data_IF_429803788172
#
_entry.id   IF_429803788172
#
_cell.length_a   1.000
_cell.length_b   1.000
_cell.length_c   1.000
_cell.angle_alpha   90.00
_cell.angle_beta   90.00
_cell.angle_gamma   90.00
#
_symmetry.space_group_name_H-M   'P 1'
#
loop_
_entity.id
_entity.type
_entity.pdbx_description
1 polymer ?
#
# COMPACT_ATOMS: atom_id res chain seq x y z
N UNK A 1 -2.30 22.79 -1.35
CA UNK A 1 -2.92 22.15 -0.82
C UNK A 1 -2.63 20.79 0.30
N UNK A 2 -3.24 20.41 1.04
CA UNK A 2 -2.75 19.58 2.39
C UNK A 2 -3.70 18.85 1.83
N UNK A 3 -3.23 17.54 2.57
CA UNK A 3 -3.92 16.01 2.78
C UNK A 3 -4.27 15.70 3.98
N UNK A 4 -5.64 16.03 4.38
CA UNK A 4 -6.17 15.61 5.71
C UNK A 4 -6.52 13.84 5.74
N UNK A 5 -6.26 13.81 6.74
CA UNK A 5 -6.79 12.37 7.50
C UNK A 5 -8.30 12.65 8.50
N UNK A 6 -9.48 12.45 7.99
CA UNK A 6 -10.75 12.74 8.72
C UNK A 6 -10.17 10.73 9.62
N UNK A 7 -10.72 11.28 10.87
CA UNK A 7 -11.23 10.22 11.74
C UNK A 7 -12.77 9.81 11.86
N UNK A 8 -12.99 8.68 10.84
CA UNK A 8 -14.31 8.36 10.99
C UNK A 8 -14.19 7.05 11.85
N UNK A 9 -15.58 5.73 10.95
CA UNK A 9 -15.76 5.05 12.07
C UNK A 9 -14.88 3.69 11.67
N UNK A 10 -14.62 2.69 12.98
CA UNK A 10 -14.34 1.83 12.59
C UNK A 10 -14.24 1.12 11.68
N UNK A 11 -15.51 0.41 11.12
CA UNK A 11 -15.65 -0.66 9.90
C UNK A 11 -15.22 0.30 8.58
N UNK A 12 -14.54 1.23 8.31
CA UNK A 12 -13.79 1.88 7.43
C UNK A 12 -12.26 1.53 7.44
N UNK A 13 -11.72 1.49 8.16
CA UNK A 13 -10.54 1.24 8.72
C UNK A 13 -10.74 -0.25 8.41
N UNK A 14 -11.23 -1.18 8.80
CA UNK A 14 -11.10 -2.12 8.85
C UNK A 14 -11.60 -3.08 7.33
N UNK A 15 -12.35 -1.99 6.34
CA UNK A 15 -12.88 -2.66 5.29
C UNK A 15 -11.17 -2.08 3.89
N UNK A 16 -10.08 -1.73 4.42
CA UNK A 16 -8.71 -1.31 4.47
C UNK A 16 -7.84 -2.54 4.30
N UNK A 17 -7.62 -3.23 2.97
CA UNK A 17 -7.07 -4.42 2.73
C UNK A 17 -5.53 -4.72 3.36
N UNK A 18 -4.59 -3.41 2.88
CA UNK A 18 -3.38 -3.81 3.76
C UNK A 18 -3.47 -3.54 5.41
N UNK A 19 -4.27 -2.29 5.93
CA UNK A 19 -4.65 -2.36 7.31
C UNK A 19 -4.78 -3.92 7.61
N UNK A 20 -5.72 -4.35 7.29
CA UNK A 20 -6.37 -5.83 7.66
C UNK A 20 -4.96 -6.94 7.70
N UNK A 21 -3.78 -6.19 6.41
CA UNK A 21 -2.93 -7.58 6.72
C UNK A 21 -1.95 -7.08 8.55
N UNK A 22 -1.77 -5.87 8.04
CA UNK A 22 -0.64 -5.32 9.15
C UNK A 22 -1.36 -5.70 10.95
N UNK A 23 -2.15 -4.80 10.78
CA UNK A 23 -3.20 -5.70 11.84
C UNK A 23 -2.78 -7.25 12.50
N UNK A 24 -3.56 -7.91 12.02
CA UNK A 24 -3.48 -9.37 11.94
C UNK A 24 -1.95 -9.37 12.30
N UNK A 25 -0.51 -9.17 11.50
CA UNK A 25 0.70 -9.00 12.17
C UNK A 25 1.07 -8.52 13.18
N UNK A 26 0.44 -7.18 14.02
CA UNK A 26 0.32 -7.20 15.39
C UNK A 26 -0.09 -7.71 16.48
N UNK A 27 -1.46 -8.01 15.96
CA UNK A 27 -1.96 -9.07 16.93
C UNK A 27 -1.25 -9.88 16.87
N UNK A 28 -1.07 -10.65 15.87
CA UNK A 28 0.13 -12.16 15.97
C UNK A 28 1.21 -11.42 17.02
N UNK A 29 1.56 -10.37 16.86
CA UNK A 29 3.02 -10.17 17.89
C UNK A 29 2.96 -9.87 19.10
N UNK A 30 1.77 -9.09 19.45
CA UNK A 30 1.41 -9.19 20.73
C UNK A 30 1.12 -10.41 21.50
N UNK A 31 -0.06 -11.41 20.33
CA UNK A 31 0.15 -12.59 21.16
C UNK A 31 0.94 -13.45 21.84
N UNK A 32 1.99 -13.54 20.76
CA UNK A 32 2.98 -14.14 21.10
C UNK A 32 4.44 -13.68 22.67
N UNK A 33 3.53 -12.22 22.22
CA UNK A 33 4.94 -11.28 22.63
C UNK A 33 6.28 -11.19 21.86
N UNK A 34 6.41 -12.31 21.37
CA UNK A 34 7.41 -12.12 20.71
C UNK A 34 7.22 -13.18 19.84
N UNK A 35 7.28 -12.70 18.07
CA UNK A 35 7.54 -13.60 16.91
C UNK A 35 8.54 -13.43 16.54
N UNK A 36 8.88 -15.19 16.54
CA UNK A 36 9.97 -15.64 15.94
C UNK A 36 10.09 -15.62 14.21
N UNK A 37 11.22 -14.93 13.67
CA UNK A 37 11.43 -14.84 12.37
C UNK A 37 12.35 -16.57 11.69
N UNK A 38 12.45 -16.62 10.46
CA UNK A 38 13.33 -17.77 9.94
C UNK A 38 14.91 -17.08 10.06
N UNK A 39 15.77 -17.64 10.14
CA UNK A 39 17.15 -17.67 10.34
C UNK A 39 17.27 -16.21 9.06
N UNK A 40 16.92 -16.38 7.73
CA UNK A 40 16.68 -14.99 6.87
C UNK A 40 15.90 -13.70 7.30
N UNK A 41 15.12 -14.23 8.50
CA UNK A 41 14.60 -13.11 9.01
C UNK A 41 13.03 -12.58 8.30
N UNK A 42 12.80 -13.35 7.61
CA UNK A 42 11.23 -13.75 7.05
C UNK A 42 10.41 -14.54 7.86
N UNK A 43 8.80 -14.40 7.96
CA UNK A 43 7.89 -14.62 8.47
C UNK A 43 8.29 -16.02 8.18
N UNK A 44 7.87 -17.27 9.35
CA UNK A 44 7.55 -18.51 8.95
C UNK A 44 6.73 -18.73 8.50
N UNK A 45 6.55 -20.41 7.30
CA UNK A 45 5.42 -20.47 6.32
C UNK A 45 4.06 -20.48 6.53
N UNK A 46 4.49 -21.44 8.25
CA UNK A 46 3.14 -21.26 8.62
C UNK A 46 1.97 -20.00 8.71
N UNK A 47 3.05 -18.99 9.11
CA UNK A 47 2.21 -17.41 9.59
C UNK A 47 1.68 -17.31 8.22
N UNK A 48 2.65 -17.55 6.85
CA UNK A 48 2.53 -16.58 5.54
C UNK A 48 1.14 -17.84 5.01
N UNK A 49 0.93 -18.57 5.48
CA UNK A 49 -0.29 -19.80 5.00
C UNK A 49 -1.22 -19.35 5.50
N UNK A 50 -1.45 -18.46 6.96
CA UNK A 50 -2.39 -18.28 7.81
C UNK A 50 -2.63 -16.99 7.41
N UNK A 51 -1.68 -15.78 6.79
CA UNK A 51 -2.04 -14.59 6.57
C UNK A 51 -3.06 -14.90 4.85
N UNK A 52 -2.39 -15.29 4.18
CA UNK A 52 -3.12 -15.76 2.96
C UNK A 52 -4.11 -16.32 2.76
N UNK A 53 -4.18 -17.35 3.70
CA UNK A 53 -5.70 -17.64 4.01
C UNK A 53 -6.83 -16.65 4.41
N UNK A 54 -6.65 -15.17 4.90
CA UNK A 54 -7.26 -14.95 5.44
C UNK A 54 -8.37 -13.80 4.29
N UNK A 55 -7.33 -14.07 2.90
CA UNK A 55 -8.16 -13.13 1.74
C UNK A 55 -8.26 -11.89 1.56
N UNK A 56 -7.39 -11.16 2.42
CA UNK A 56 -7.32 -9.81 3.07
C UNK A 56 -6.83 -8.71 0.83
N UNK A 57 -5.88 -9.34 0.78
CA UNK A 57 -5.13 -9.34 -0.35
C UNK A 57 -4.75 -10.73 -1.29
N UNK A 58 -5.31 -10.86 -2.39
CA UNK A 58 -5.26 -11.78 -3.09
C UNK A 58 -4.26 -11.51 -4.27
N UNK A 59 -3.13 -12.63 -4.87
CA UNK A 59 -2.20 -12.33 -5.43
C UNK A 59 -2.71 -13.52 -6.89
N UNK A 60 -2.80 -12.58 -7.75
CA UNK A 60 -3.58 -13.38 -9.15
C UNK A 60 -2.64 -14.64 -9.61
N UNK A 61 -1.36 -14.23 -9.79
CA UNK A 61 -0.35 -15.63 -10.28
C UNK A 61 -0.65 -16.68 -9.21
N UNK A 62 -1.05 -16.57 -8.09
CA UNK A 62 -1.19 -17.67 -6.74
C UNK A 62 -3.15 -18.19 -7.06
N UNK A 63 -3.69 -17.20 -7.22
CA UNK A 63 -5.09 -17.27 -7.81
C UNK A 63 -5.16 -18.47 -8.83
N UNK A 64 -4.27 -18.07 -9.83
CA UNK A 64 -4.62 -18.93 -10.99
C UNK A 64 -4.16 -19.83 -10.94
N UNK A 65 -3.06 -20.52 -9.94
CA UNK A 65 -2.27 -21.44 -10.06
C UNK A 65 -1.31 -21.35 -10.94
N UNK A 66 -0.51 -20.43 -11.38
CA UNK A 66 0.10 -20.18 -12.00
C UNK A 66 1.41 -20.04 -11.32
N UNK A 67 0.87 -19.69 -10.09
CA UNK A 67 2.65 -19.83 -9.18
C UNK A 67 1.99 -20.69 -7.63
N UNK A 68 2.94 -20.73 -6.77
CA UNK A 68 2.71 -21.36 -5.51
C UNK A 68 2.85 -20.59 -3.92
N UNK A 69 2.07 -20.38 -3.16
CA UNK A 69 2.72 -19.87 -2.13
C UNK A 69 3.21 -21.02 -1.43
N UNK A 70 4.17 -20.41 -1.00
CA UNK A 70 5.65 -21.63 0.13
C UNK A 70 6.15 -20.65 1.44
N UNK A 71 6.35 -19.47 1.02
CA UNK A 71 7.51 -18.22 1.50
C UNK A 71 6.85 -17.02 1.30
N UNK A 72 7.26 -15.86 2.34
CA UNK A 72 6.67 -14.90 2.69
C UNK A 72 7.51 -14.07 0.83
N UNK A 73 8.34 -14.22 0.41
CA UNK A 73 8.38 -13.96 -0.77
C UNK A 73 7.76 -14.04 -1.98
N UNK A 74 7.24 -15.35 -1.92
CA UNK A 74 5.79 -15.58 -3.15
C UNK A 74 4.58 -14.71 -3.01
N UNK A 75 4.76 -14.21 -2.16
CA UNK A 75 3.46 -12.70 -2.22
C UNK A 75 3.98 -11.71 -1.76
N UNK A 76 3.90 -10.81 -2.74
CA UNK A 76 4.60 -9.56 -2.81
C UNK A 76 3.55 -8.81 -1.59
N UNK A 77 2.47 -8.98 -1.79
CA UNK A 77 1.28 -8.03 -0.24
C UNK A 77 1.85 -8.67 0.85
N UNK A 78 1.87 -9.98 1.51
CA UNK A 78 2.52 -10.28 2.38
C UNK A 78 3.71 -9.31 2.76
N UNK A 79 4.34 -9.64 1.98
CA UNK A 79 6.08 -9.23 1.96
C UNK A 79 5.90 -7.74 2.47
N UNK A 80 5.16 -7.00 1.31
CA UNK A 80 4.82 -5.50 2.07
C UNK A 80 4.59 -5.00 3.45
N UNK A 81 3.30 -6.27 3.78
CA UNK A 81 2.77 -6.11 5.50
C UNK A 81 3.72 -6.02 6.26
N UNK A 82 4.78 -7.00 6.32
CA UNK A 82 6.13 -7.30 6.98
C UNK A 82 6.56 -6.32 7.17
N UNK A 83 7.43 -5.30 5.81
CA UNK A 83 8.11 -4.54 5.78
C UNK A 83 7.37 -3.07 6.38
N UNK A 84 5.93 -3.05 6.38
CA UNK A 84 5.48 -1.65 6.34
C UNK A 84 5.63 -1.96 8.22
N UNK A 85 5.26 -3.33 8.79
CA UNK A 85 5.08 -3.32 10.14
C UNK A 85 6.75 -3.55 10.84
N UNK A 86 7.95 -3.90 10.20
CA UNK A 86 9.17 -3.25 10.38
C UNK A 86 9.32 -1.62 10.67
N UNK A 87 9.22 -1.27 9.34
CA UNK A 87 9.26 0.35 9.31
C UNK A 87 8.29 1.42 9.92
N UNK A 88 7.13 0.68 10.54
CA UNK A 88 6.20 1.58 11.15
C UNK A 88 7.05 2.05 12.84
N UNK A 89 7.92 1.40 13.05
CA UNK A 89 8.46 1.57 14.70
C UNK A 89 7.30 1.30 15.38
N UNK A 90 6.49 0.51 15.40
CA UNK A 90 5.64 0.32 16.25
C UNK A 90 5.83 -1.28 16.78
N UNK A 91 7.14 -1.37 16.41
CA UNK A 91 7.93 -3.48 17.08
C UNK A 91 9.19 -2.65 16.86
N UNK A 92 10.02 -3.93 17.49
CA UNK A 92 11.38 -3.70 17.36
C UNK A 92 11.85 -5.38 17.08
N UNK A 93 12.74 -5.08 15.84
CA UNK A 93 13.43 -6.38 15.73
C UNK A 93 14.85 -6.76 16.52
N UNK A 94 14.32 -7.83 17.28
CA UNK A 94 16.40 -7.87 18.04
C UNK A 94 16.26 -9.83 17.92
N UNK A 95 17.32 -10.06 17.82
CA UNK A 95 17.49 -11.59 17.57
C UNK A 95 16.68 -12.65 16.51
N UNK A 96 16.57 -11.75 15.66
CA UNK A 96 15.45 -12.46 14.59
C UNK A 96 13.67 -12.64 15.40
N UNK A 97 13.68 -11.97 16.59
CA UNK A 97 11.86 -11.67 16.72
C UNK A 97 11.71 -10.20 16.93
N UNK A 98 10.64 -10.32 16.77
CA UNK A 98 9.17 -8.73 16.32
C UNK A 98 9.06 -8.79 18.07
N UNK A 99 8.70 -7.57 18.62
CA UNK A 99 7.79 -7.84 20.03
C UNK A 99 7.86 -5.76 19.70
N UNK A 100 6.27 -5.62 19.81
CA UNK A 100 5.69 -4.30 20.14
C UNK A 100 6.74 -3.12 20.60
N UNK A 101 6.80 -2.31 20.53
CA UNK A 101 7.12 -1.33 21.17
C UNK A 101 6.11 -0.46 22.29
N UNK A 102 6.32 0.20 23.08
CA UNK A 102 5.54 1.03 24.00
C UNK A 102 4.70 1.93 23.26
N UNK A 103 4.67 2.15 21.88
CA UNK A 103 4.05 3.30 21.37
C UNK A 103 3.51 2.17 20.60
N UNK A 104 3.90 0.84 20.29
CA UNK A 104 3.02 0.01 19.51
C UNK A 104 1.71 -0.40 20.41
N UNK A 105 1.87 -0.86 21.47
CA UNK A 105 1.16 -1.30 22.56
C UNK A 105 -0.39 -0.21 22.97
N UNK A 106 0.23 1.18 22.77
CA UNK A 106 -0.35 1.80 22.74
C UNK A 106 -1.68 2.71 21.48
N UNK A 107 -1.17 2.17 20.36
CA UNK A 107 -1.25 3.02 19.25
C UNK A 107 -2.09 1.60 18.11
N UNK A 108 -1.96 0.01 18.46
CA UNK A 108 -2.35 -0.86 17.43
C UNK A 108 -3.74 -0.93 17.66
N UNK A 109 -4.62 -0.70 18.20
CA UNK A 109 -6.01 -0.81 18.49
C UNK A 109 -6.92 0.47 18.49
N UNK A 110 -6.10 1.67 17.93
CA UNK A 110 -6.88 2.75 17.62
C UNK A 110 -6.47 2.57 16.20
N UNK A 111 -7.42 2.14 15.34
CA UNK A 111 -7.47 2.40 14.17
C UNK A 111 -7.50 3.70 12.98
N UNK A 112 -7.52 4.93 13.54
CA UNK A 112 -7.05 6.07 13.53
C UNK A 112 -5.73 6.32 13.41
N UNK A 113 -5.28 6.05 14.34
CA UNK A 113 -3.70 6.23 14.63
C UNK A 113 -3.35 4.89 13.43
N UNK A 114 -3.61 3.63 13.87
CA UNK A 114 -2.80 2.69 13.06
C UNK A 114 -2.74 2.83 11.63
N UNK A 115 -3.73 3.41 11.08
CA UNK A 115 -3.91 4.11 9.70
C UNK A 115 -2.82 4.59 9.23
N UNK A 116 -2.84 5.96 9.84
CA UNK A 116 -2.09 7.04 9.87
C UNK A 116 -0.62 6.22 9.95
N UNK A 117 -0.44 5.85 10.66
CA UNK A 117 1.32 5.26 11.08
C UNK A 117 1.38 4.74 10.03
N UNK A 118 0.96 3.78 9.38
CA UNK A 118 0.74 2.58 8.07
C UNK A 118 0.77 3.22 6.72
N UNK A 119 -0.06 4.66 6.44
CA UNK A 119 -0.24 5.14 5.56
C UNK A 119 1.22 6.24 5.48
N UNK A 120 1.93 6.71 6.33
CA UNK A 120 2.77 8.10 6.57
C UNK A 120 3.98 7.06 6.23
N UNK A 121 4.08 5.44 6.62
CA UNK A 121 5.28 4.86 6.67
C UNK A 121 5.41 4.42 4.97
N UNK A 122 4.03 3.52 4.69
CA UNK A 122 4.13 3.33 3.17
C UNK A 122 4.72 4.50 2.61
N UNK A 123 4.28 6.23 2.41
CA UNK A 123 4.19 6.83 1.27
C UNK A 123 5.38 7.41 1.76
N UNK A 124 5.69 6.93 2.88
CA UNK A 124 7.83 7.96 3.23
C UNK A 124 8.59 7.52 3.86
N UNK A 125 8.69 6.26 3.82
CA UNK A 125 9.68 5.41 4.17
C UNK A 125 10.07 4.00 3.45
N UNK A 126 8.91 3.61 2.72
CA UNK A 126 8.98 2.45 2.12
C UNK A 126 8.77 2.60 0.97
N UNK A 127 10.00 1.81 -0.19
CA UNK A 127 10.36 2.60 -1.47
C UNK A 127 9.51 1.50 -2.09
N UNK A 128 8.95 2.13 -3.13
CA UNK A 128 7.70 1.93 -3.74
C UNK A 128 7.98 1.11 -5.12
N UNK A 129 9.66 1.05 -5.59
CA UNK A 129 10.06 0.53 -6.91
C UNK A 129 10.97 -0.91 -5.97
N UNK A 130 10.90 -0.90 -4.85
CA UNK A 130 11.08 -2.48 -4.40
C UNK A 130 10.92 -3.77 -4.71
N UNK A 131 8.97 -3.75 -5.43
CA UNK A 131 8.61 -4.87 -5.93
C UNK A 131 8.62 -4.74 -7.29
N UNK A 132 9.55 -3.70 -7.72
CA UNK A 132 9.31 -3.69 -9.64
C UNK A 132 10.93 -3.13 -10.30
N UNK A 133 11.04 -3.78 -11.54
CA UNK A 133 12.41 -3.99 -12.06
C UNK A 133 12.13 -2.43 -12.87
N UNK A 134 11.46 -0.89 -12.31
CA UNK A 134 11.48 0.18 -13.16
C UNK A 134 13.08 0.54 -13.03
N UNK A 135 13.67 1.30 -13.72
CA UNK A 135 14.42 1.99 -13.73
C UNK A 135 14.43 3.44 -12.73
N UNK A 136 13.32 4.04 -12.64
CA UNK A 136 13.28 5.56 -12.11
C UNK A 136 12.51 5.24 -11.06
N UNK A 137 13.14 5.36 -9.63
CA UNK A 137 12.49 5.13 -7.99
C UNK A 137 11.34 5.97 -7.46
N UNK A 138 11.34 6.93 -8.71
CA UNK A 138 10.40 8.55 -7.86
C UNK A 138 9.10 8.46 -8.69
N UNK A 139 9.04 8.12 -9.67
CA UNK A 139 7.22 7.79 -10.27
C UNK A 139 6.34 7.26 -9.67
N UNK A 140 5.71 8.22 -9.49
CA UNK A 140 4.09 7.53 -8.67
C UNK A 140 4.79 7.95 -7.21
N UNK A 141 5.70 7.64 -6.60
CA UNK A 141 5.38 7.97 -5.29
C UNK A 141 5.66 9.06 -4.60
N UNK A 142 7.09 10.17 -5.36
CA UNK A 142 7.24 11.42 -5.55
C UNK A 142 6.00 12.44 -5.01
N UNK A 143 5.18 12.16 -6.18
CA UNK A 143 3.77 13.14 -6.23
C UNK A 143 2.44 12.03 -6.24
N UNK A 144 2.77 11.52 -4.99
CA UNK A 144 1.27 10.81 -4.31
C UNK A 144 0.87 11.15 -3.91
N UNK A 145 1.26 12.78 -3.50
CA UNK A 145 -0.45 13.31 -3.03
C UNK A 145 -1.10 14.13 -3.80
N UNK A 146 -0.35 14.98 -5.24
CA UNK A 146 -0.90 15.54 -6.03
C UNK A 146 -1.74 13.81 -6.65
N UNK A 147 -1.84 12.45 -6.60
CA UNK A 147 -2.58 11.60 -7.06
C UNK A 147 -3.79 11.76 -6.50
N UNK A 148 -3.55 11.84 -4.96
CA UNK A 148 -5.26 11.95 -4.21
C UNK A 148 -5.81 13.18 -4.32
N UNK A 149 -5.50 14.24 -4.97
CA UNK A 149 -6.06 15.57 -5.29
C UNK A 149 -6.41 15.31 -6.26
N UNK A 150 -5.83 14.25 -7.57
CA UNK A 150 -6.32 14.07 -9.29
C UNK A 150 -7.23 12.88 -8.67
N UNK A 151 -7.56 12.02 -7.53
CA UNK A 151 -8.67 11.49 -7.58
C UNK A 151 -9.80 11.90 -6.46
N UNK A 152 -9.47 13.21 -5.65
CA UNK A 152 -10.93 13.83 -5.19
C UNK A 152 -11.51 15.00 -6.22
N UNK A 153 -10.91 15.64 -7.29
CA UNK A 153 -11.30 15.90 -8.14
C UNK A 153 -12.07 15.45 -9.47
N UNK A 154 -11.56 13.87 -9.70
CA UNK A 154 -11.89 13.36 -11.07
C UNK A 154 -13.11 11.76 -10.75
N UNK A 155 -12.82 11.38 -9.60
CA UNK A 155 -12.54 10.22 -8.97
C UNK A 155 -13.91 9.41 -8.87
N UNK A 156 -14.88 10.63 -9.10
CA UNK A 156 -16.65 10.30 -8.63
C UNK A 156 -16.72 9.53 -10.02
N UNK A 157 -16.23 9.79 -11.02
CA UNK A 157 -16.92 9.00 -12.19
C UNK A 157 -15.95 8.22 -12.73
N UNK A 158 -15.98 6.94 -12.88
CA UNK A 158 -15.25 5.74 -13.57
C UNK A 158 -14.43 6.63 -14.66
N UNK A 159 -13.01 6.53 -14.36
CA UNK A 159 -12.11 6.86 -15.65
C UNK A 159 -10.60 5.97 -15.63
N UNK A 160 -10.32 6.03 -17.01
CA UNK A 160 -9.01 4.80 -16.65
C UNK A 160 -7.79 6.08 -16.42
N UNK A 161 -6.95 5.06 -15.61
CA UNK A 161 -5.93 4.73 -15.25
C UNK A 161 -4.77 5.75 -16.22
N UNK A 162 -4.72 5.71 -17.36
CA UNK A 162 -4.13 6.99 -18.36
C UNK A 162 -4.20 8.31 -18.26
N UNK A 163 -5.92 8.78 -18.14
CA UNK A 163 -6.19 10.01 -17.77
C UNK A 163 -5.51 10.65 -16.57
N UNK A 164 -5.62 10.00 -15.65
CA UNK A 164 -4.61 10.61 -14.01
C UNK A 164 -3.47 10.55 -14.49
N UNK A 165 -2.90 9.48 -15.17
CA UNK A 165 -1.01 9.26 -15.70
C UNK A 165 -0.76 10.47 -16.78
N UNK A 166 -1.41 10.85 -17.35
CA UNK A 166 -1.71 12.46 -18.05
C UNK A 166 -1.20 13.47 -17.57
N UNK A 167 -2.21 13.55 -16.43
CA UNK A 167 -1.77 14.46 -15.09
C UNK A 167 -1.28 14.82 -14.67
N UNK A 168 -1.17 13.79 -14.14
CA UNK A 168 0.41 13.30 -13.27
C UNK A 168 1.93 13.63 -14.16
N UNK A 169 1.80 13.29 -15.21
CA UNK A 169 2.86 13.36 -15.91
C UNK A 169 3.13 14.48 -16.57
N UNK A 170 2.16 15.47 -16.86
CA UNK A 170 2.38 17.04 -16.89
C UNK A 170 2.42 17.99 -15.99
N UNK A 171 2.29 17.07 -14.95
CA UNK A 171 2.87 18.06 -13.62
C UNK A 171 4.20 17.17 -13.36
N UNK A 172 4.46 16.05 -13.43
CA UNK A 172 5.82 16.63 -12.58
C UNK A 172 6.98 15.20 -14.30
N UNK A 173 7.70 15.99 -14.41
CA UNK A 173 8.51 15.22 -15.56
C UNK A 173 9.47 14.29 -15.19
N UNK A 174 9.28 12.89 -15.60
CA UNK A 174 10.59 12.02 -15.22
C UNK A 174 11.06 11.32 -16.45
N UNK A 175 12.39 11.11 -16.39
CA UNK A 175 13.19 10.49 -17.47
C UNK A 175 13.28 9.39 -17.50
N UNK A 176 13.17 8.42 -18.49
CA UNK A 176 13.65 7.15 -18.53
C UNK A 176 14.84 7.07 -18.43
N UNK A 177 15.26 6.35 -17.38
CA UNK A 177 16.85 5.96 -17.18
C UNK A 177 17.72 4.63 -17.82
N UNK A 178 16.89 4.48 -18.57
CA UNK A 178 16.89 2.66 -19.30
C UNK A 178 16.59 3.09 -20.83
N UNK A 179 17.07 3.53 -22.01
CA UNK A 179 16.49 3.57 -23.44
C UNK A 179 16.36 2.27 -23.94
N UNK A 180 17.40 0.90 -23.44
CA UNK A 180 16.64 -0.20 -24.45
C UNK A 180 15.76 -0.95 -23.71
N UNK A 181 14.83 -0.33 -22.09
CA UNK A 181 13.46 -1.20 -21.91
C UNK A 181 12.66 0.77 -22.38
N UNK A 182 12.89 1.70 -22.79
CA UNK A 182 12.00 2.74 -22.90
C UNK A 182 10.88 1.91 -23.36
N UNK A 183 10.12 1.19 -23.82
CA UNK A 183 8.60 0.38 -24.51
C UNK A 183 7.79 0.13 -23.38
N UNK A 184 8.87 -1.14 -22.53
CA UNK A 184 8.62 -1.95 -21.11
C UNK A 184 8.72 -1.28 -20.22
N UNK A 185 9.14 -0.05 -20.03
CA UNK A 185 9.81 0.96 -18.51
C UNK A 185 9.62 1.87 -19.02
N UNK A 186 8.67 2.89 -18.92
CA UNK A 186 8.48 4.18 -19.49
C UNK A 186 7.66 4.49 -18.45
N UNK A 187 7.61 6.06 -17.68
CA UNK A 187 6.69 6.67 -16.35
C UNK A 187 5.20 6.58 -16.39
N UNK A 188 5.04 6.05 -17.48
CA UNK A 188 3.20 6.38 -17.44
C UNK A 188 2.86 4.82 -17.36
N UNK A 189 3.64 3.89 -17.41
CA UNK A 189 3.15 2.17 -16.69
C UNK A 189 3.93 2.37 -15.46
N UNK A 190 5.10 2.54 -15.15
CA UNK A 190 5.48 2.79 -13.77
C UNK A 190 4.53 3.58 -12.73
N UNK A 191 4.14 4.40 -13.43
CA UNK A 191 3.44 5.42 -12.38
C UNK A 191 1.97 4.64 -12.45
N UNK A 192 1.13 4.24 -13.54
CA UNK A 192 -0.31 2.99 -13.42
C UNK A 192 0.10 1.54 -12.50
N UNK A 193 1.46 1.41 -12.26
CA UNK A 193 1.35 0.03 -11.92
C UNK A 193 1.74 0.36 -10.19
N UNK A 194 2.76 1.26 -10.05
CA UNK A 194 2.88 1.71 -8.63
C UNK A 194 1.58 2.25 -7.88
N UNK A 195 0.72 3.19 -8.79
CA UNK A 195 0.10 3.75 -7.98
C UNK A 195 -1.56 3.00 -7.56
N UNK A 196 -2.07 2.74 -8.81
CA UNK A 196 -3.60 2.41 -8.97
C UNK A 196 -3.71 0.64 -8.28
N UNK A 197 -2.59 -0.02 -8.70
CA UNK A 197 -2.62 -1.42 -8.46
C UNK A 197 -1.54 -1.54 -7.15
N UNK A 198 -0.59 -1.03 -6.74
CA UNK A 198 0.29 -1.21 -5.78
C UNK A 198 0.68 -0.44 -4.87
N UNK A 199 -0.50 0.33 -4.78
CA UNK A 199 -0.60 1.80 -3.59
C UNK A 199 -2.64 2.00 -3.68
N UNK A 200 -3.53 2.32 -4.19
CA UNK A 200 -4.57 2.74 -4.49
C UNK A 200 -5.49 1.79 -3.64
N UNK A 201 -5.41 0.46 -4.50
CA UNK A 201 -5.93 -0.95 -4.42
C UNK A 201 -5.90 -1.34 -3.35
N UNK A 202 -4.41 -1.52 -2.67
CA UNK A 202 -3.74 -2.30 -1.53
C UNK A 202 -4.80 -1.60 -0.20
N UNK A 203 -4.90 0.35 -0.57
CA UNK A 203 -5.80 1.09 0.77
C UNK A 203 -6.83 1.06 0.38
N UNK A 204 -7.88 0.22 -0.43
CA UNK A 204 -8.95 0.02 -0.73
C UNK A 204 -9.42 1.41 -1.11
N UNK A 205 -8.82 2.71 -1.88
CA UNK A 205 -9.19 3.67 -2.52
C UNK A 205 -10.07 3.79 -3.39
N UNK A 206 -9.92 2.96 -4.51
CA UNK A 206 -10.10 2.94 -5.80
C UNK A 206 -10.75 1.81 -5.61
N UNK A 207 -12.07 1.13 -6.70
CA UNK A 207 -12.95 0.33 -7.42
C UNK A 207 -12.60 -0.14 -8.69
N UNK A 208 -12.09 -0.91 -9.57
CA UNK A 208 -11.81 -1.39 -10.83
C UNK A 208 -13.62 -1.18 -10.90
N UNK A 209 -13.79 -0.76 -12.61
CA UNK A 209 -14.86 -1.27 -13.35
C UNK A 209 -14.78 -3.09 -13.99
N UNK A 210 -16.17 -3.64 -13.52
CA UNK A 210 -15.94 -4.78 -13.75
C UNK A 210 -15.04 -5.90 -12.94
N UNK A 211 -14.75 -5.36 -11.87
CA UNK A 211 -13.11 -5.80 -10.93
C UNK A 211 -12.26 -6.12 -11.79
N UNK A 212 -11.97 -5.75 -13.06
CA UNK A 212 -10.86 -5.80 -14.31
C UNK A 212 -9.49 -4.90 -13.63
N UNK A 213 -8.82 -5.25 -13.22
CA UNK A 213 -7.26 -4.83 -12.61
C UNK A 213 -6.57 -3.63 -13.77
N UNK A 214 -7.29 -3.96 -15.02
CA UNK A 214 -6.59 -2.90 -16.33
C UNK A 214 -8.02 -1.95 -16.63
N UNK A 215 -9.03 -1.89 -16.39
CA UNK A 215 -10.28 -1.60 -16.49
C UNK A 215 -10.19 0.32 -15.85
N UNK A 216 -11.13 0.99 -15.86
CA UNK A 216 -11.48 2.43 -15.25
C UNK A 216 -11.59 2.15 -13.72
N UNK A 217 -11.51 3.10 -13.59
CA UNK A 217 -11.44 3.40 -11.87
C UNK A 217 -12.32 4.42 -11.07
N UNK A 218 -12.59 4.05 -10.17
CA UNK A 218 -13.36 5.26 -8.89
C UNK A 218 -13.26 5.07 -7.50
N UNK A 219 -13.10 6.21 -7.57
CA UNK A 219 -12.66 6.14 -5.67
C UNK A 219 -14.05 5.58 -4.71
N UNK A 220 -13.90 5.22 -3.55
CA UNK A 220 -14.55 4.53 -2.83
C UNK A 220 -15.23 5.24 -2.18
N UNK A 221 -16.15 4.56 -1.13
CA UNK A 221 -16.64 5.34 0.09
C UNK A 221 -15.67 5.04 0.86
N UNK A 222 -14.21 4.51 1.50
CA UNK A 222 -12.95 4.27 2.24
C UNK A 222 -12.55 5.73 1.70
N UNK A 223 -12.13 5.67 0.51
CA UNK A 223 -11.25 7.48 -0.04
C UNK A 223 -12.20 8.38 0.39
N UNK A 224 -13.04 8.45 0.44
CA UNK A 224 -14.41 9.61 0.26
C UNK A 224 -14.40 10.17 1.95
N UNK A 225 -14.34 9.40 3.15
CA UNK A 225 -14.43 9.01 4.43
C UNK A 225 -13.44 9.72 4.77
N UNK A 226 -12.18 8.78 4.60
CA UNK A 226 -10.65 9.62 4.85
C UNK A 226 -9.90 10.38 4.54
N UNK A 227 -9.71 10.57 3.17
CA UNK A 227 -9.16 11.89 2.41
C UNK A 227 -10.31 12.96 2.43
N UNK A 228 -9.64 14.08 2.87
CA UNK A 228 -9.91 15.37 2.89
C UNK A 228 -8.95 16.66 2.19
N UNK A 229 -9.12 17.44 1.12
CA UNK A 229 -8.25 17.50 0.36
C UNK A 229 -8.69 19.49 0.99
N UNK A 230 -7.52 20.20 1.77
CA UNK A 230 -7.87 21.29 2.04
C UNK A 230 -7.30 22.62 0.81
N UNK A 231 -7.99 23.37 0.42
CA UNK A 231 -7.23 24.68 -0.30
C UNK A 231 -5.88 24.90 1.01
N UNK A 232 -5.13 25.28 0.82
CA UNK A 232 -4.46 26.62 1.94
C UNK A 232 -5.19 28.04 1.47
N UNK A 233 -5.66 28.19 3.03
CA UNK A 233 -6.45 29.75 2.74
C UNK A 233 -5.07 30.48 2.66
N UNK A 234 -5.00 31.16 1.37
CA UNK A 234 -4.31 32.32 1.29
C UNK A 234 -4.41 33.34 2.24
N UNK A 235 -3.07 33.50 3.04
CA UNK A 235 -3.13 33.90 3.91
C UNK A 235 -3.21 35.85 3.60
#
# INVERSE_FOLDING_TARGET
>A
MSIQFVKTKEDIYLNIPIIKQVKFLFDLIRDQKELKLTNKGFLPTKIVAELYKKGYIKDYLIEQGISKLYKETDSPSIHLAKILVELSTLVKKRNNKLSLTKKGIDQIDDYHKLFKTIFETFTTKFNWAYFDGFSNDEVGQSGFGFTLILLEKYGKEYRSPEFYADKYLNAFNFETRNDALRFADNPETTYMVRTFRRFLDYFGFIEFENDERNSKIRITKTFAELIKIQAHKTI
#
